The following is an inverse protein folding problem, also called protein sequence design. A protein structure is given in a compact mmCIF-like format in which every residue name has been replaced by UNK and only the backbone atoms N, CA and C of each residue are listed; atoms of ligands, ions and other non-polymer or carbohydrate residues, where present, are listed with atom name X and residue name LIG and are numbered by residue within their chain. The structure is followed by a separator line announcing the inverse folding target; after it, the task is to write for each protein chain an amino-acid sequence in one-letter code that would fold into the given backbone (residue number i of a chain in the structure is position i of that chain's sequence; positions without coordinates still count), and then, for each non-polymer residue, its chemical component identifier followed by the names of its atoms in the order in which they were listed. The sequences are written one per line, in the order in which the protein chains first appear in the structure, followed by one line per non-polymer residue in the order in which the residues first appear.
data_IF_344215143932
#
_entry.id   IF_344215143932
#
_cell.length_a   1.000
_cell.length_b   1.000
_cell.length_c   1.000
_cell.angle_alpha   90.00
_cell.angle_beta   90.00
_cell.angle_gamma   90.00
#
_symmetry.space_group_name_H-M   'P 1'
#
loop_
_entity.id
_entity.type
_entity.pdbx_description
1 polymer ?
#
# COMPACT_ATOMS: atom_id res chain seq x y z
N UNK A 1 -4.35 -14.99 17.37
CA UNK A 1 -3.90 -13.22 17.45
C UNK A 1 -4.69 -13.08 17.14
N UNK A 2 -5.78 -11.55 17.98
CA UNK A 2 -6.97 -11.27 17.03
C UNK A 2 -6.69 -9.30 17.12
N UNK A 3 -5.76 -9.19 16.11
CA UNK A 3 -5.50 -8.06 16.10
C UNK A 3 -7.31 -7.28 16.10
N UNK A 4 -7.65 -6.71 16.85
CA UNK A 4 -8.71 -5.44 16.06
C UNK A 4 -8.74 -4.74 15.09
N UNK A 5 -9.03 -5.02 14.24
CA UNK A 5 -9.61 -4.18 13.09
C UNK A 5 -8.81 -2.59 12.92
N UNK A 6 -9.51 -2.28 14.18
CA UNK A 6 -9.48 -0.32 14.55
C UNK A 6 -8.01 -0.22 14.51
N UNK A 7 -7.43 -1.11 15.57
CA UNK A 7 -6.00 -0.80 16.08
C UNK A 7 -5.03 -0.21 14.56
N UNK A 8 -5.08 -1.55 14.03
CA UNK A 8 -4.96 -1.29 12.43
C UNK A 8 -4.85 -0.26 11.45
N UNK A 9 -6.32 0.52 11.58
CA UNK A 9 -6.99 1.21 10.87
C UNK A 9 -6.14 2.76 11.42
N UNK A 10 -5.94 3.16 12.95
CA UNK A 10 -5.47 3.92 13.39
C UNK A 10 -4.16 4.30 13.02
N UNK A 11 -3.32 2.84 13.21
CA UNK A 11 -2.12 3.41 12.62
C UNK A 11 -1.55 3.46 11.06
N UNK A 12 -2.50 2.57 10.04
CA UNK A 12 -2.35 3.11 8.94
C UNK A 12 -2.97 4.76 8.94
N UNK A 13 -3.60 5.52 9.50
CA UNK A 13 -4.18 6.68 9.44
C UNK A 13 -2.99 7.41 9.89
N UNK A 14 -2.54 7.09 11.31
CA UNK A 14 -1.23 7.83 11.45
C UNK A 14 0.19 8.07 10.85
N UNK A 15 -0.07 6.70 10.14
CA UNK A 15 1.59 6.41 9.17
C UNK A 15 1.27 7.75 8.02
N UNK A 16 0.01 7.51 7.27
CA UNK A 16 -0.37 8.31 6.37
C UNK A 16 -0.49 9.90 6.61
N UNK A 17 -0.72 10.08 7.59
CA UNK A 17 -0.31 11.62 7.75
C UNK A 17 1.08 12.02 7.90
N UNK A 18 1.56 11.26 8.44
CA UNK A 18 3.54 12.01 8.78
C UNK A 18 3.81 11.21 7.67
N UNK A 19 3.49 10.77 6.17
CA UNK A 19 3.97 10.64 5.34
C UNK A 19 3.96 11.85 4.44
N UNK A 20 2.76 12.58 4.41
CA UNK A 20 2.10 13.89 4.20
C UNK A 20 2.55 14.72 4.70
N UNK A 21 2.84 15.13 5.96
CA UNK A 21 3.40 16.14 6.76
C UNK A 21 5.28 15.64 6.12
N UNK A 22 5.97 15.07 6.23
CA UNK A 22 7.05 15.17 5.31
C UNK A 22 7.02 15.64 3.94
N UNK A 23 6.48 14.97 2.95
CA UNK A 23 6.03 14.68 1.95
C UNK A 23 4.93 15.17 1.10
N UNK A 24 4.57 16.69 1.04
CA UNK A 24 4.01 17.37 -0.03
C UNK A 24 3.48 17.38 -1.16
N UNK A 25 4.32 15.86 -1.47
CA UNK A 25 4.24 16.24 -3.44
C UNK A 25 3.07 14.85 -3.28
N UNK A 26 3.34 14.06 -2.03
CA UNK A 26 2.07 12.52 -1.71
C UNK A 26 0.97 13.30 -1.51
N UNK A 27 -0.04 13.07 -3.18
CA UNK A 27 -1.80 13.45 -3.31
C UNK A 27 -2.73 11.95 -2.47
N UNK A 28 -2.16 10.98 -2.54
CA UNK A 28 -2.59 9.74 -2.32
C UNK A 28 -1.73 8.28 -2.23
N UNK A 29 -2.43 7.20 -2.06
CA UNK A 29 -1.79 6.28 -1.18
C UNK A 29 -3.12 4.65 -1.90
N UNK A 30 -2.09 3.81 -1.98
CA UNK A 30 -2.28 2.86 -2.14
C UNK A 30 -1.77 1.61 -0.83
N UNK A 31 -3.15 1.06 -0.63
CA UNK A 31 -3.10 0.27 0.61
C UNK A 31 -3.43 -1.35 0.29
N UNK A 32 -2.41 -1.89 0.48
CA UNK A 32 -2.62 -4.02 0.10
C UNK A 32 -2.54 -4.54 0.72
N UNK A 33 -2.53 -5.94 1.15
CA UNK A 33 -1.76 -7.26 1.41
C UNK A 33 -1.93 -8.57 0.85
N UNK A 34 -0.94 -9.42 0.66
CA UNK A 34 -1.43 -10.81 -0.38
C UNK A 34 -1.28 -11.49 0.49
N UNK A 35 -2.76 -11.87 0.95
CA UNK A 35 -3.12 -13.57 1.81
C UNK A 35 -2.75 -14.60 0.91
N UNK A 36 -2.30 -15.66 1.59
CA UNK A 36 -1.29 -16.97 0.59
C UNK A 36 -0.82 -16.68 -0.41
N UNK A 37 0.09 -17.94 -0.65
CA UNK A 37 0.73 -18.38 -1.81
C UNK A 37 0.14 -18.00 -3.02
N UNK A 38 -0.98 -18.42 -3.50
CA UNK A 38 -1.31 -17.91 -4.72
C UNK A 38 -1.97 -16.74 -4.80
N UNK A 39 -2.01 -15.41 -3.54
CA UNK A 39 -2.16 -14.24 -3.75
C UNK A 39 -0.48 -13.82 -4.10
N UNK A 40 0.35 -14.52 -3.82
CA UNK A 40 1.59 -13.51 -4.05
C UNK A 40 2.14 -13.01 -2.61
N UNK A 41 1.79 -14.06 -1.54
CA UNK A 41 2.25 -13.51 -0.16
C UNK A 41 3.90 -14.56 -0.39
N UNK A 42 5.07 -13.49 -0.41
CA UNK A 42 6.48 -14.13 0.32
C UNK A 42 6.37 -14.71 1.48
N UNK A 43 6.35 -13.53 2.26
CA UNK A 43 6.32 -13.84 3.41
C UNK A 43 4.85 -14.15 4.51
N UNK A 44 5.13 -15.41 4.89
CA UNK A 44 3.90 -15.81 5.61
C UNK A 44 3.84 -15.31 7.33
N UNK A 45 3.88 -13.64 7.82
CA UNK A 45 3.55 -12.71 8.61
C UNK A 45 2.65 -11.85 8.05
N UNK A 46 1.77 -11.03 8.75
CA UNK A 46 0.95 -10.03 8.73
C UNK A 46 1.96 -8.79 8.02
N UNK A 47 1.72 -8.77 7.11
CA UNK A 47 2.10 -7.51 6.08
C UNK A 47 0.72 -6.69 5.66
N UNK A 48 0.89 -5.40 5.80
CA UNK A 48 -0.03 -4.56 5.31
C UNK A 48 1.35 -3.24 4.52
N UNK A 49 0.63 -3.39 2.94
CA UNK A 49 1.79 -2.23 2.14
C UNK A 49 1.30 -1.02 2.14
N UNK A 50 1.52 0.37 2.83
CA UNK A 50 1.21 1.71 2.79
C UNK A 50 2.32 2.33 1.97
N UNK A 51 1.77 2.57 0.69
CA UNK A 51 2.57 3.12 -0.55
C UNK A 51 1.78 4.49 -0.87
N UNK A 52 2.90 5.44 -0.85
CA UNK A 52 2.62 7.06 -1.23
C UNK A 52 2.31 7.49 -2.58
N UNK A 53 1.45 7.99 -3.09
CA UNK A 53 1.56 7.97 -4.23
C UNK A 53 1.55 9.55 -4.86
N UNK A 54 1.23 10.23 -6.09
CA UNK A 54 1.92 11.48 -6.58
C UNK A 54 1.07 11.37 -7.96
N UNK A 55 0.70 12.67 -8.28
CA UNK A 55 0.53 12.93 -9.77
C UNK A 55 1.37 12.90 -10.23
N UNK A 56 1.28 11.86 -11.31
CA UNK A 56 1.94 11.56 -12.48
C UNK A 56 3.19 10.52 -12.01
N UNK A 57 3.15 9.97 -11.27
CA UNK A 57 4.40 9.16 -10.73
C UNK A 57 4.16 7.37 -11.45
N UNK A 58 2.82 7.37 -12.09
CA UNK A 58 2.62 6.05 -13.04
C UNK A 58 1.95 6.80 -13.97
N UNK A 59 2.65 6.29 -15.11
CA UNK A 59 1.61 6.33 -16.73
C UNK A 59 -0.21 5.72 -16.53
N UNK A 60 -0.43 5.32 -15.93
CA UNK A 60 -1.26 4.64 -15.85
C UNK A 60 -2.18 3.88 -14.44
N UNK A 61 -2.44 4.78 -13.99
CA UNK A 61 -2.81 4.71 -11.99
C UNK A 61 -3.83 3.42 -11.88
N UNK A 62 -4.69 3.10 -13.08
CA UNK A 62 -5.65 2.14 -12.43
C UNK A 62 -4.72 0.78 -12.44
N UNK A 63 -5.56 0.00 -11.76
CA UNK A 63 -4.99 -0.82 -11.14
C UNK A 63 -4.88 -1.34 -10.03
N UNK A 64 -4.64 -0.74 -9.17
CA UNK A 64 -4.80 -0.89 -7.37
C UNK A 64 -3.14 -0.77 -7.30
N UNK A 65 -2.57 -1.82 -6.10
CA UNK A 65 -1.89 -1.41 -5.54
C UNK A 65 -0.56 -2.34 -6.61
N UNK A 66 -1.32 -3.17 -7.61
CA UNK A 66 -0.58 -3.80 -8.69
C UNK A 66 0.02 -2.79 -9.77
N UNK A 67 -0.69 -1.81 -9.96
CA UNK A 67 -0.56 -0.77 -10.59
C UNK A 67 0.68 0.43 -10.16
N UNK A 68 1.58 -0.06 -9.19
CA UNK A 68 2.38 0.70 -8.19
C UNK A 68 3.93 0.55 -9.07
N UNK A 69 4.34 -0.58 -9.28
CA UNK A 69 5.41 -0.99 -10.09
C UNK A 69 5.45 -1.18 -11.28
N UNK A 70 4.59 -0.80 -12.59
CA UNK A 70 4.24 -1.29 -13.96
C UNK A 70 5.03 -2.44 -14.01
N UNK A 71 6.97 -2.33 -14.03
CA UNK A 71 7.68 -3.44 -14.39
C UNK A 71 7.98 -4.07 -14.11
N UNK A 72 7.39 -4.89 -12.90
CA UNK A 72 6.93 -5.76 -11.86
C UNK A 72 5.80 -6.12 -11.79
N UNK A 73 5.11 -6.03 -12.62
CA UNK A 73 3.75 -6.82 -12.75
C UNK A 73 3.76 -7.75 -14.09
N UNK A 74 4.14 -8.73 -13.63
CA UNK A 74 4.08 -10.04 -14.87
C UNK A 74 2.82 -9.96 -15.32
N UNK A 75 2.69 -9.64 -16.83
CA UNK A 75 1.27 -9.92 -17.43
C UNK A 75 2.06 -10.12 -19.08
#
# INVERSE_FOLDING_TARGET
MRLKKRDIDALIMKLKNRIMEQDHFVTGFNLGTNIGESAGQTFFHARIHLIPRRNGDTPNPRGGVRGVIPEKMSY
#
